data_IF_468144777132
#
_entry.id   IF_468144777132
#
_cell.length_a   1.000
_cell.length_b   1.000
_cell.length_c   1.000
_cell.angle_alpha   90.00
_cell.angle_beta   90.00
_cell.angle_gamma   90.00
#
_symmetry.space_group_name_H-M   'P 1'
#
loop_
_entity.id
_entity.type
_entity.pdbx_description
1 polymer ?
#
# COMPACT_ATOMS: atom_id res chain seq x y z
N UNK A 1 19.00 16.51 9.36
CA UNK A 1 18.21 16.50 8.22
C UNK A 1 18.48 16.09 6.98
N UNK A 2 19.14 17.39 6.42
CA UNK A 2 20.29 17.41 5.23
C UNK A 2 20.63 16.73 4.18
N UNK A 3 21.05 15.94 5.11
CA UNK A 3 21.83 14.47 4.56
C UNK A 3 20.26 13.38 3.71
N UNK A 4 19.15 13.96 4.38
CA UNK A 4 18.38 12.40 3.97
C UNK A 4 17.64 13.30 2.70
N UNK A 5 17.10 14.54 2.82
CA UNK A 5 16.78 15.81 1.69
C UNK A 5 17.93 15.69 0.29
N UNK A 6 19.24 15.70 0.69
CA UNK A 6 19.89 15.27 -0.80
C UNK A 6 19.90 14.07 -1.08
N UNK A 7 20.06 12.89 -0.63
CA UNK A 7 19.98 11.53 -1.28
C UNK A 7 18.73 11.60 -1.97
N UNK A 8 17.65 12.07 -1.42
CA UNK A 8 15.98 11.64 -2.16
C UNK A 8 15.71 12.20 -3.37
N UNK A 9 16.75 13.85 -3.19
CA UNK A 9 17.02 14.22 -4.54
C UNK A 9 17.83 14.05 -5.55
N UNK A 10 18.90 13.36 -4.85
CA UNK A 10 19.80 12.51 -6.21
C UNK A 10 19.60 11.08 -6.98
N UNK A 11 18.35 10.93 -5.52
CA UNK A 11 17.31 9.34 -6.66
C UNK A 11 16.62 9.86 -7.26
N UNK A 12 16.06 11.17 -7.09
CA UNK A 12 14.89 12.08 -8.09
C UNK A 12 15.60 12.01 -9.51
N UNK A 13 16.40 12.80 -9.19
CA UNK A 13 17.53 13.03 -10.45
C UNK A 13 17.92 12.14 -11.20
N UNK A 14 17.96 10.89 -10.79
CA UNK A 14 18.89 9.56 -10.94
C UNK A 14 17.44 9.01 -11.87
N UNK A 15 16.31 9.11 -11.46
CA UNK A 15 15.33 8.66 -11.75
C UNK A 15 15.50 7.16 -11.22
N UNK A 16 15.53 6.79 -10.55
CA UNK A 16 15.92 5.15 -9.54
C UNK A 16 14.11 4.55 -9.69
N UNK A 17 13.53 5.22 -8.87
CA UNK A 17 12.23 4.76 -8.95
C UNK A 17 11.67 4.12 -10.35
N UNK A 18 11.88 5.10 -11.19
CA UNK A 18 11.03 4.99 -12.83
C UNK A 18 12.00 3.75 -13.50
N UNK A 19 13.51 3.25 -13.22
CA UNK A 19 14.07 2.48 -13.70
C UNK A 19 13.89 1.26 -12.90
N UNK A 20 13.45 1.01 -11.30
CA UNK A 20 12.91 0.45 -10.45
C UNK A 20 11.41 -0.18 -11.28
N UNK A 21 10.99 0.67 -11.31
CA UNK A 21 9.14 0.82 -11.64
C UNK A 21 9.38 -0.46 -13.35
N UNK A 22 10.12 0.19 -13.96
CA UNK A 22 9.98 -0.77 -15.24
C UNK A 22 11.21 -2.24 -15.29
N UNK A 23 11.95 -2.53 -14.28
CA UNK A 23 12.15 -3.48 -13.88
C UNK A 23 11.34 -4.77 -13.08
N UNK A 24 10.55 -4.11 -12.47
CA UNK A 24 9.42 -4.61 -12.30
C UNK A 24 8.40 -5.20 -12.77
N UNK A 25 7.83 -4.26 -13.76
CA UNK A 25 7.11 -4.41 -14.62
C UNK A 25 7.71 -5.61 -15.71
N UNK A 26 8.61 -5.53 -15.79
CA UNK A 26 9.55 -6.35 -17.26
C UNK A 26 9.94 -7.97 -15.97
N UNK A 27 9.87 -8.00 -15.09
CA UNK A 27 9.87 -8.97 -14.39
C UNK A 27 8.62 -9.92 -14.09
N UNK A 28 6.89 -9.02 -13.66
CA UNK A 28 5.96 -9.18 -13.98
C UNK A 28 5.44 -9.92 -15.02
N UNK A 29 5.88 -9.62 -16.18
CA UNK A 29 5.42 -9.84 -17.63
C UNK A 29 6.23 -11.10 -17.63
N UNK A 30 7.59 -11.59 -17.15
CA UNK A 30 8.32 -12.77 -17.26
C UNK A 30 7.90 -13.50 -16.78
N UNK A 31 7.07 -13.54 -15.55
CA UNK A 31 6.69 -14.58 -14.44
C UNK A 31 5.13 -15.01 -15.02
N UNK A 32 4.52 -13.92 -16.05
CA UNK A 32 3.13 -14.25 -16.71
C UNK A 32 3.60 -15.56 -17.39
N UNK A 33 4.71 -15.31 -18.80
CA UNK A 33 4.98 -16.06 -19.46
C UNK A 33 5.11 -17.11 -18.99
N UNK A 34 6.08 -17.15 -18.25
CA UNK A 34 6.73 -18.43 -17.74
C UNK A 34 5.59 -19.58 -16.95
N UNK A 35 4.39 -18.59 -16.53
CA UNK A 35 3.03 -19.38 -15.74
C UNK A 35 1.96 -19.76 -17.21
N UNK A 36 2.10 -19.05 -18.13
CA UNK A 36 1.58 -19.42 -19.49
C UNK A 36 2.11 -20.88 -19.75
N UNK A 37 3.64 -20.84 -19.79
CA UNK A 37 4.10 -22.03 -20.81
C UNK A 37 4.28 -23.31 -19.62
N UNK A 38 3.99 -22.81 -18.31
CA UNK A 38 3.50 -24.42 -17.39
C UNK A 38 2.29 -24.32 -17.32
N UNK A 39 1.30 -23.90 -18.11
CA UNK A 39 -0.33 -24.15 -18.07
C UNK A 39 -0.56 -24.78 -19.27
N UNK A 40 0.39 -23.85 -20.36
CA UNK A 40 0.05 -25.18 -21.66
C UNK A 40 0.12 -26.47 -21.44
N UNK A 41 0.86 -27.19 -20.97
CA UNK A 41 1.26 -28.62 -20.73
C UNK A 41 0.45 -29.57 -19.93
N UNK A 42 -0.40 -28.62 -19.41
CA UNK A 42 -0.86 -29.06 -18.14
C UNK A 42 -2.74 -29.42 -18.80
N UNK A 43 -3.24 -30.70 -19.10
CA UNK A 43 -4.63 -31.56 -19.86
C UNK A 43 -5.91 -30.81 -18.89
N UNK A 44 -7.01 -30.74 -19.79
CA UNK A 44 -7.64 -29.39 -19.26
C UNK A 44 -8.56 -30.36 -17.53
N UNK A 45 -8.82 -28.85 -16.76
CA UNK A 45 -9.21 -29.30 -15.68
C UNK A 45 -9.87 -27.62 -15.31
N UNK A 46 -11.20 -26.83 -15.80
CA UNK A 46 -11.51 -25.50 -15.32
C UNK A 46 -12.15 -25.50 -14.24
N UNK A 47 -10.88 -26.02 -12.99
CA UNK A 47 -10.91 -25.73 -11.56
C UNK A 47 -10.43 -24.56 -11.43
N UNK A 48 -10.93 -23.84 -10.37
CA UNK A 48 -11.23 -22.50 -9.69
C UNK A 48 -9.43 -21.66 -9.98
N UNK A 49 -9.81 -20.37 -10.28
CA UNK A 49 -8.68 -19.97 -10.08
C UNK A 49 -7.68 -20.18 -8.92
N UNK A 50 -7.26 -20.74 -8.40
CA UNK A 50 -6.44 -20.89 -7.17
C UNK A 50 -4.80 -19.58 -7.43
N UNK A 51 -5.04 -19.14 -6.20
CA UNK A 51 -3.79 -17.60 -6.81
C UNK A 51 -2.64 -18.97 -6.55
N UNK A 52 -1.25 -18.56 -7.23
CA UNK A 52 -0.26 -18.65 -7.10
C UNK A 52 0.16 -18.71 -5.93
N UNK A 53 0.35 -19.29 -5.18
CA UNK A 53 1.68 -19.04 -3.67
C UNK A 53 2.29 -17.19 -3.95
N UNK A 54 3.08 -17.20 -5.00
CA UNK A 54 3.31 -15.33 -4.64
C UNK A 54 1.91 -14.41 -5.19
N UNK A 55 1.15 -14.51 -5.69
CA UNK A 55 0.04 -13.95 -5.88
C UNK A 55 -1.07 -14.20 -4.37
N UNK A 56 -1.14 -14.99 -3.88
CA UNK A 56 -1.49 -15.59 -2.37
C UNK A 56 -1.22 -14.40 -1.34
N UNK A 57 0.41 -14.31 -1.23
CA UNK A 57 1.41 -13.35 -1.04
C UNK A 57 1.19 -12.00 -0.72
N UNK A 58 1.51 -11.64 -2.18
CA UNK A 58 1.01 -10.38 -2.67
C UNK A 58 -0.42 -9.81 -2.15
N UNK A 59 -1.62 -10.62 -2.38
CA UNK A 59 -3.04 -10.18 -1.74
C UNK A 59 -3.21 -10.12 -0.34
N UNK A 60 -2.33 -10.90 0.43
CA UNK A 60 -2.01 -11.00 2.07
C UNK A 60 -1.05 -9.28 2.33
N UNK A 61 -0.27 -9.36 1.27
CA UNK A 61 0.80 -7.81 1.89
C UNK A 61 -0.32 -6.80 1.85
N UNK A 62 -1.12 -6.42 0.34
CA UNK A 62 -1.89 -5.30 0.32
C UNK A 62 -3.30 -5.35 1.42
N UNK A 63 -3.54 -6.69 1.51
CA UNK A 63 -4.62 -6.84 2.81
C UNK A 63 -4.19 -5.89 3.85
N UNK A 64 -2.80 -6.34 4.45
CA UNK A 64 -2.15 -5.65 5.41
C UNK A 64 -2.14 -4.17 5.31
N UNK A 65 -1.60 -4.25 3.85
CA UNK A 65 -1.10 -2.56 3.28
C UNK A 65 -2.82 -2.08 4.04
N UNK A 66 -3.62 -2.27 3.43
CA UNK A 66 -5.17 -1.68 3.82
C UNK A 66 -5.20 -1.25 4.63
N UNK A 67 -5.03 -2.63 5.91
CA UNK A 67 -6.00 -2.73 7.05
C UNK A 67 -5.04 -1.18 8.12
N UNK A 68 -3.40 -1.28 7.68
CA UNK A 68 -2.14 -0.37 7.90
C UNK A 68 -3.15 1.77 7.62
N UNK A 69 -3.43 1.11 6.25
CA UNK A 69 -3.68 2.89 6.08
C UNK A 69 -5.08 3.52 6.78
N UNK A 70 -6.21 2.28 6.72
CA UNK A 70 -7.73 2.70 7.23
C UNK A 70 -7.58 2.60 9.30
N UNK A 71 -6.67 2.11 9.61
CA UNK A 71 -5.89 2.22 10.77
C UNK A 71 -5.38 3.76 11.20
N UNK A 72 -4.60 4.14 10.30
CA UNK A 72 -3.86 5.15 10.23
C UNK A 72 -5.15 6.52 9.43
N UNK A 73 -5.68 6.06 8.34
CA UNK A 73 -6.81 7.04 8.62
C UNK A 73 -7.72 7.47 9.88
N UNK A 74 -8.15 6.47 10.64
CA UNK A 74 -9.69 6.47 11.51
C UNK A 74 -7.98 7.33 12.69
N UNK A 75 -7.17 7.17 13.31
CA UNK A 75 -6.42 7.32 14.38
C UNK A 75 -6.11 9.25 14.01
N UNK A 76 -5.69 9.55 12.98
CA UNK A 76 -6.05 10.99 12.54
C UNK A 76 -7.08 11.77 12.12
N UNK A 77 -8.50 10.54 12.39
CA UNK A 77 -9.66 11.75 11.82
C UNK A 77 -9.86 11.50 10.29
N UNK A 78 -8.96 10.86 9.79
CA UNK A 78 -9.44 10.84 8.00
C UNK A 78 -10.51 10.63 8.08
N UNK A 79 -11.45 10.76 6.79
CA UNK A 79 -13.14 9.98 6.50
C UNK A 79 -13.62 9.07 7.63
N UNK A 80 -13.68 9.85 8.78
CA UNK A 80 -14.44 9.62 9.87
C UNK A 80 -16.01 8.67 9.41
N UNK A 81 -16.67 9.09 8.55
CA UNK A 81 -18.24 8.40 8.02
C UNK A 81 -17.60 6.85 7.72
N UNK A 82 -16.30 6.66 6.86
CA UNK A 82 -15.76 5.83 6.49
C UNK A 82 -14.86 4.70 7.04
N UNK A 83 -13.60 5.37 7.60
CA UNK A 83 -12.36 4.95 7.95
C UNK A 83 -12.59 3.61 9.06
N UNK A 84 -13.60 3.75 10.04
CA UNK A 84 -13.92 2.12 11.24
C UNK A 84 -14.54 1.20 10.59
N UNK A 85 -15.41 1.72 9.58
CA UNK A 85 -16.03 0.63 8.51
C UNK A 85 -15.37 -0.30 7.99
N UNK A 86 -14.42 0.15 6.88
CA UNK A 86 -13.53 -0.19 6.02
C UNK A 86 -12.03 -0.70 6.81
N UNK A 87 -11.81 -0.26 8.16
CA UNK A 87 -10.89 -0.78 8.81
C UNK A 87 -11.34 -2.03 9.40
N UNK A 88 -12.90 -2.20 10.11
CA UNK A 88 -13.42 -3.46 9.95
C UNK A 88 -13.50 -4.58 9.36
N UNK A 89 -13.68 -4.25 8.01
CA UNK A 89 -13.94 -4.79 6.91
C UNK A 89 -12.46 -5.69 6.56
N UNK A 90 -11.76 -4.87 6.83
CA UNK A 90 -10.01 -5.63 6.06
C UNK A 90 -9.35 -6.12 7.34
N UNK A 91 -9.71 -5.93 8.57
CA UNK A 91 -9.77 -7.06 9.80
C UNK A 91 -10.37 -8.29 9.70
N UNK A 92 -11.25 -8.37 9.68
CA UNK A 92 -12.40 -9.77 9.36
C UNK A 92 -11.83 -10.60 8.32
N UNK A 93 -11.94 -9.80 6.95
CA UNK A 93 -11.31 -10.42 5.87
C UNK A 93 -9.77 -11.10 5.51
N UNK A 94 -8.92 -10.47 6.84
CA UNK A 94 -7.21 -10.99 6.44
C UNK A 94 -7.18 -11.91 7.39
N UNK A 95 -8.17 -12.26 8.36
CA UNK A 95 -8.68 -13.86 8.96
C UNK A 95 -9.03 -14.93 8.12
N UNK A 96 -9.23 -14.66 6.94
CA UNK A 96 -9.99 -16.32 6.13
C UNK A 96 -9.03 -16.62 5.09
N UNK A 97 -9.27 -17.62 4.78
CA UNK A 97 -8.39 -18.31 3.35
C UNK A 97 -8.28 -17.45 2.19
N UNK A 98 -7.35 -16.89 1.65
CA UNK A 98 -7.42 -16.21 0.31
C UNK A 98 -8.25 -16.50 -0.88
N UNK A 99 -9.18 -16.10 -0.86
CA UNK A 99 -9.72 -16.56 -2.36
C UNK A 99 -9.49 -15.70 -3.61
N UNK A 100 -9.66 -16.31 -4.98
CA UNK A 100 -9.81 -15.33 -5.61
C UNK A 100 -10.65 -14.02 -6.27
N UNK A 101 -11.59 -13.98 -5.09
CA UNK A 101 -12.21 -12.87 -4.40
C UNK A 101 -11.79 -11.64 -3.44
N UNK A 102 -10.80 -12.37 -3.02
CA UNK A 102 -9.48 -11.37 -2.11
C UNK A 102 -8.60 -10.29 -2.72
N UNK A 103 -8.29 -11.31 -4.31
CA UNK A 103 -7.56 -10.22 -4.94
C UNK A 103 -8.16 -9.53 -5.48
N UNK A 104 -9.49 -9.56 -6.44
CA UNK A 104 -10.62 -8.43 -6.40
C UNK A 104 -10.83 -7.10 -5.30
N UNK A 105 -11.06 -7.91 -3.95
CA UNK A 105 -11.24 -6.99 -3.19
C UNK A 105 -10.42 -5.97 -2.71
N UNK A 106 -8.80 -6.14 -2.95
CA UNK A 106 -7.76 -5.90 -2.70
C UNK A 106 -7.63 -4.74 -3.23
N UNK A 107 -7.41 -5.13 -4.66
CA UNK A 107 -7.55 -3.96 -6.02
C UNK A 107 -8.69 -2.89 -5.83
N UNK A 108 -9.45 -3.12 -5.21
CA UNK A 108 -10.47 -2.30 -5.30
C UNK A 108 -10.45 -1.62 -4.04
N UNK A 109 -9.89 -1.55 -3.20
CA UNK A 109 -9.75 -1.06 -1.72
C UNK A 109 -8.74 -0.31 -1.87
N UNK A 110 -7.50 -0.40 -2.65
CA UNK A 110 -6.56 0.18 -2.97
C UNK A 110 -7.04 1.15 -3.95
N UNK A 111 -7.82 0.93 -4.89
CA UNK A 111 -8.14 2.09 -5.90
C UNK A 111 -9.49 3.02 -4.87
N UNK A 112 -9.87 2.44 -3.94
CA UNK A 112 -10.57 3.43 -3.49
C UNK A 112 -9.43 4.23 -2.24
N UNK A 113 -8.92 3.84 -1.68
CA UNK A 113 -7.81 4.62 -0.98
C UNK A 113 -6.89 5.30 -1.86
N UNK A 114 -6.58 5.37 -3.26
CA UNK A 114 -6.28 6.81 -3.90
C UNK A 114 -7.14 7.48 -4.48
N UNK A 115 -8.45 7.12 -4.84
CA UNK A 115 -9.35 7.63 -4.71
C UNK A 115 -9.32 9.11 -4.04
N UNK A 116 -9.43 8.72 -2.47
CA UNK A 116 -9.74 9.52 -1.46
C UNK A 116 -8.44 10.21 -1.27
N UNK A 117 -7.27 10.03 -2.13
CA UNK A 117 -6.36 10.54 -1.54
C UNK A 117 -5.69 10.01 0.02
N UNK A 118 -6.05 9.66 0.30
CA UNK A 118 -6.11 8.96 2.16
C UNK A 118 -4.39 9.07 2.26
N UNK A 119 -3.10 8.32 1.10
CA UNK A 119 -1.91 8.69 1.79
C UNK A 119 -1.10 9.86 1.53
N UNK A 120 -1.99 11.02 0.95
CA UNK A 120 -1.69 12.08 0.67
C UNK A 120 -2.14 13.25 1.70
N UNK A 121 -3.30 12.91 2.45
CA UNK A 121 -4.13 13.31 3.71
C UNK A 121 -3.16 12.85 4.85
N UNK A 122 -2.66 11.60 4.76
CA UNK A 122 -1.99 11.00 5.62
C UNK A 122 -0.48 11.67 6.02
N UNK A 123 -0.25 12.45 5.04
CA UNK A 123 1.32 12.75 4.77
C UNK A 123 1.37 13.47 5.26
N UNK A 124 0.33 14.43 4.21
CA UNK A 124 0.05 15.91 5.02
C UNK A 124 -0.29 16.30 6.73
N UNK A 125 -1.39 15.39 7.10
CA UNK A 125 -1.59 14.99 8.93
C UNK A 125 -0.27 14.75 9.46
N UNK A 126 0.53 13.52 9.16
CA UNK A 126 1.82 13.48 9.90
C UNK A 126 2.60 14.95 9.61
N UNK A 127 2.80 15.49 8.90
CA UNK A 127 3.98 16.95 8.62
C UNK A 127 3.52 17.91 9.92
N UNK A 128 1.84 17.58 10.06
CA UNK A 128 1.52 19.25 11.31
C UNK A 128 1.58 18.60 12.21
N UNK A 129 1.86 17.26 12.47
CA UNK A 129 1.98 17.34 13.82
C UNK A 129 3.70 17.66 14.44
N UNK A 130 4.84 17.47 13.24
CA UNK A 130 5.93 18.39 13.34
C UNK A 130 6.18 19.26 13.57
N UNK A 131 5.30 20.17 13.23
CA UNK A 131 5.61 21.62 12.94
C UNK A 131 4.53 21.98 14.05
N UNK A 132 3.58 21.46 14.74
CA UNK A 132 3.19 21.37 16.52
C UNK A 132 3.79 21.38 16.94
N UNK A 133 4.81 20.15 17.26
CA UNK A 133 5.35 19.88 18.54
C UNK A 133 6.80 20.91 18.71
N UNK A 134 7.28 21.24 17.27
CA UNK A 134 7.88 22.22 16.88
C UNK A 134 8.11 23.78 17.33
N UNK A 135 6.62 23.89 17.19
CA UNK A 135 6.02 25.53 17.56
C UNK A 135 6.20 25.09 19.25
N UNK A 136 5.33 23.99 19.89
CA UNK A 136 5.41 24.12 21.63
C UNK A 136 6.68 23.45 21.80
N UNK A 137 7.64 23.66 21.33
CA UNK A 137 9.39 23.25 21.88
C UNK A 137 9.56 24.73 21.78
N UNK A 138 9.56 25.38 20.69
CA UNK A 138 10.30 26.80 20.39
C UNK A 138 9.19 27.99 21.72
N UNK A 139 8.08 27.97 22.20
CA UNK A 139 7.20 28.63 23.19
C UNK A 139 8.18 28.27 24.27
N UNK A 140 8.03 27.09 24.36
CA UNK A 140 8.66 26.46 25.89
C UNK A 140 10.05 27.25 26.13
N UNK A 141 10.53 27.36 25.07
CA UNK A 141 12.43 28.11 24.89
C UNK A 141 12.26 29.51 25.37
N UNK A 142 11.28 30.19 24.69
CA UNK A 142 10.98 31.69 24.83
C UNK A 142 10.89 32.34 26.80
N UNK A 143 10.19 31.51 27.29
CA UNK A 143 9.54 31.78 28.94
C UNK A 143 10.94 31.16 29.43
N UNK A 144 12.55 31.43 29.53
CA UNK A 144 13.45 31.33 30.16
C UNK A 144 14.32 32.01 29.55
#
# INVERSE_FOLDING_TARGET
>A
MLLVEKGLRELASLKVGEAVALAMAQQRRTNFIKSDEIKLAGDGNLEAFDLSQEESEDVRFKQAWLTYFWRRAKNHGLEPDIAEERLQFWINHSSRSSSSHDAVDVERGLMELRKLGIENQLWQASRRWLEVDSNSKANLESDF
#
